data_IF_462307509870
#
_entry.id   IF_462307509870
#
_cell.length_a   1.000
_cell.length_b   1.000
_cell.length_c   1.000
_cell.angle_alpha   90.00
_cell.angle_beta   90.00
_cell.angle_gamma   90.00
#
_symmetry.space_group_name_H-M   'P 1'
#
loop_
_entity.id
_entity.type
_entity.pdbx_description
1 polymer ?
#
# COMPACT_ATOMS: atom_id res chain seq x y z
N UNK A 1 -27.67 -7.66 -2.19
CA UNK A 1 -27.31 -6.37 -2.27
C UNK A 1 -25.85 -5.83 -2.71
N UNK A 2 -26.24 -5.31 -4.30
CA UNK A 2 -24.78 -4.39 -4.22
C UNK A 2 -25.04 -2.81 -4.18
N UNK A 3 -23.86 -2.39 -3.70
CA UNK A 3 -23.57 -1.30 -3.21
C UNK A 3 -22.51 -0.67 -4.57
N UNK A 4 -23.10 0.43 -5.41
CA UNK A 4 -22.11 1.34 -6.17
C UNK A 4 -21.79 2.40 -6.11
N UNK A 5 -20.54 3.22 -5.46
CA UNK A 5 -19.88 3.56 -5.13
C UNK A 5 -19.84 5.19 -5.88
N UNK A 6 -20.05 5.98 -5.02
CA UNK A 6 -19.87 7.61 -5.77
C UNK A 6 -19.16 8.50 -5.75
N UNK A 7 -18.34 9.75 -6.59
CA UNK A 7 -17.46 10.50 -5.81
C UNK A 7 -17.57 11.18 -4.99
N UNK A 8 -18.66 11.15 -4.19
CA UNK A 8 -19.05 12.17 -2.49
C UNK A 8 -18.78 11.10 -1.73
N UNK A 9 -18.54 9.75 -1.86
CA UNK A 9 -18.43 8.46 -1.18
C UNK A 9 -16.96 8.90 -0.15
N UNK A 10 -16.06 8.83 -1.38
CA UNK A 10 -14.82 9.32 -1.24
C UNK A 10 -13.89 10.73 -0.94
N UNK A 11 -14.98 11.51 -1.03
CA UNK A 11 -14.43 13.22 -0.17
C UNK A 11 -13.95 12.43 1.11
N UNK A 12 -13.23 13.21 1.44
CA UNK A 12 -12.38 13.88 2.80
C UNK A 12 -12.91 13.01 3.71
N UNK A 13 -14.44 13.66 4.00
CA UNK A 13 -15.18 13.81 4.85
C UNK A 13 -16.08 12.65 4.92
N UNK A 14 -16.61 12.09 3.65
CA UNK A 14 -17.60 10.94 3.56
C UNK A 14 -16.78 9.37 3.63
N UNK A 15 -15.48 9.68 3.26
CA UNK A 15 -14.47 8.64 3.37
C UNK A 15 -14.72 7.39 4.52
N UNK A 16 -14.89 7.66 5.82
CA UNK A 16 -14.50 7.32 6.86
C UNK A 16 -15.70 6.34 7.13
N UNK A 17 -16.69 7.29 6.88
CA UNK A 17 -18.21 7.00 6.88
C UNK A 17 -18.17 5.66 5.62
N UNK A 18 -17.93 5.79 4.54
CA UNK A 18 -18.01 5.24 3.59
C UNK A 18 -17.49 3.23 4.42
N UNK A 19 -16.54 3.88 3.85
CA UNK A 19 -15.85 2.53 4.65
C UNK A 19 -16.43 1.56 5.81
N UNK A 20 -16.66 2.40 6.83
CA UNK A 20 -17.58 2.32 8.06
C UNK A 20 -19.05 1.39 7.49
N UNK A 21 -19.52 1.89 6.83
CA UNK A 21 -20.51 1.28 5.80
C UNK A 21 -20.36 -0.20 5.11
N UNK A 22 -19.54 0.05 4.64
CA UNK A 22 -18.46 -1.32 3.89
C UNK A 22 -18.49 -2.78 4.88
N UNK A 23 -17.60 -2.43 6.16
CA UNK A 23 -17.21 -2.87 6.70
C UNK A 23 -18.41 -3.77 8.04
N UNK A 24 -19.19 -2.95 8.34
CA UNK A 24 -20.13 -2.94 8.84
C UNK A 24 -21.83 -3.63 8.04
N UNK A 25 -21.78 -3.66 6.66
CA UNK A 25 -23.31 -3.53 5.68
C UNK A 25 -22.92 -5.16 5.77
N UNK A 26 -24.11 -5.34 4.88
CA UNK A 26 -24.53 -6.96 4.73
C UNK A 26 -24.65 -6.90 3.09
N UNK A 27 -23.25 -6.64 2.49
CA UNK A 27 -23.30 -6.41 0.58
C UNK A 27 -22.73 -7.51 0.17
N UNK A 28 -23.55 -8.36 -0.96
CA UNK A 28 -22.97 -9.51 -1.80
C UNK A 28 -21.87 -8.54 -2.37
N UNK A 29 -21.97 -7.79 -2.99
CA UNK A 29 -20.65 -6.93 -3.64
C UNK A 29 -20.75 -5.40 -3.52
N UNK A 30 -19.63 -5.23 -3.89
CA UNK A 30 -19.58 -3.44 -3.74
C UNK A 30 -18.58 -2.99 -5.30
N UNK A 31 -18.94 -2.15 -5.99
CA UNK A 31 -18.63 -1.91 -7.50
C UNK A 31 -18.06 -0.28 -6.89
N UNK A 32 -16.92 -0.19 -7.51
CA UNK A 32 -15.41 0.55 -6.90
C UNK A 32 -15.15 1.09 -8.10
N UNK A 33 -14.93 2.53 -8.44
CA UNK A 33 -14.22 2.75 -9.64
C UNK A 33 -12.59 3.42 -9.12
N UNK A 34 -11.46 2.94 -10.34
CA UNK A 34 -10.30 2.89 -9.73
C UNK A 34 -9.49 3.71 -8.96
N UNK A 35 -10.24 5.41 -9.42
CA UNK A 35 -9.44 6.62 -8.96
C UNK A 35 -9.42 6.40 -7.34
N UNK A 36 -11.57 5.51 -7.08
CA UNK A 36 -11.89 5.58 -5.52
C UNK A 36 -10.85 4.84 -5.07
N UNK A 37 -10.62 3.68 -6.14
CA UNK A 37 -10.29 2.49 -4.88
C UNK A 37 -8.99 2.64 -4.35
N UNK A 38 -8.04 3.73 -5.09
CA UNK A 38 -7.03 4.07 -4.96
C UNK A 38 -6.55 5.05 -3.75
N UNK A 39 -7.79 5.53 -3.12
CA UNK A 39 -7.95 5.91 -1.71
C UNK A 39 -7.80 5.07 -0.61
N UNK A 40 -8.01 3.88 -0.69
CA UNK A 40 -8.58 3.18 0.19
C UNK A 40 -6.94 2.84 0.62
N UNK A 41 -6.63 3.05 2.01
CA UNK A 41 -5.41 2.77 2.11
C UNK A 41 -5.24 0.96 2.55
N UNK A 42 -3.52 0.32 2.76
CA UNK A 42 -3.37 -0.70 3.24
C UNK A 42 -3.21 -0.43 4.68
N UNK A 43 -3.74 -1.71 5.55
CA UNK A 43 -3.25 -1.28 6.89
C UNK A 43 -1.75 -0.91 7.14
N UNK A 44 -1.46 -0.18 8.03
CA UNK A 44 0.07 0.48 8.47
C UNK A 44 1.23 -0.77 8.24
N UNK A 45 0.89 -1.81 9.31
CA UNK A 45 1.28 -3.39 9.49
C UNK A 45 1.65 -3.78 8.28
N UNK A 46 0.91 -3.94 6.98
CA UNK A 46 0.88 -4.25 6.02
C UNK A 46 2.26 -3.51 5.38
N UNK A 47 2.05 -2.25 5.40
CA UNK A 47 2.77 -1.33 4.87
C UNK A 47 4.17 -1.50 5.62
N UNK A 48 4.45 -1.84 6.29
CA UNK A 48 5.10 -2.38 7.57
C UNK A 48 6.11 -2.97 6.69
N UNK A 49 5.66 -4.37 6.65
CA UNK A 49 6.47 -6.07 6.69
C UNK A 49 6.61 -5.52 5.12
N UNK A 50 5.81 -4.55 3.90
CA UNK A 50 6.40 -4.79 2.64
C UNK A 50 7.82 -3.77 2.65
N UNK A 51 7.74 -2.85 3.43
CA UNK A 51 9.22 -2.19 2.91
C UNK A 51 10.23 -2.39 4.06
N UNK A 52 9.59 -3.51 4.84
CA UNK A 52 10.49 -4.09 5.77
C UNK A 52 11.48 -5.59 4.97
N UNK A 53 10.43 -6.22 3.87
CA UNK A 53 10.90 -7.00 3.23
C UNK A 53 12.02 -6.70 1.93
N UNK A 54 11.77 -5.51 1.60
CA UNK A 54 12.20 -5.08 0.57
C UNK A 54 13.90 -4.07 1.36
N UNK A 55 13.72 -3.74 2.04
CA UNK A 55 15.14 -3.49 3.19
C UNK A 55 15.89 -4.27 3.46
N UNK A 56 15.09 -6.01 3.41
CA UNK A 56 16.31 -6.73 3.98
C UNK A 56 16.53 -7.77 2.86
N UNK A 57 15.81 -7.21 1.13
CA UNK A 57 15.94 -7.98 -0.09
C UNK A 57 17.25 -6.66 -0.48
N UNK A 58 17.27 -5.29 -0.07
CA UNK A 58 18.69 -4.94 -0.49
C UNK A 58 19.41 -4.88 0.34
N UNK A 59 19.35 -5.04 1.77
CA UNK A 59 20.53 -5.51 2.50
C UNK A 59 21.50 -6.58 1.84
N UNK A 60 20.90 -7.46 1.69
CA UNK A 60 21.16 -8.78 1.05
C UNK A 60 21.72 -8.11 -0.60
N UNK A 61 21.26 -7.46 -1.55
CA UNK A 61 22.28 -7.29 -2.49
C UNK A 61 23.19 -6.54 -2.92
N UNK A 62 23.04 -5.95 -1.04
CA UNK A 62 24.44 -5.01 -0.97
C UNK A 62 25.78 -5.77 -0.54
N UNK A 63 25.39 -6.97 0.19
CA UNK A 63 26.35 -7.89 0.61
C UNK A 63 27.04 -8.92 -0.49
N UNK A 64 26.16 -8.91 -1.24
CA UNK A 64 26.21 -10.12 -2.85
C UNK A 64 27.16 -9.06 -3.21
N UNK A 65 26.55 -8.06 -3.96
CA UNK A 65 27.81 -7.33 -4.54
C UNK A 65 29.21 -6.77 -3.73
N UNK A 66 29.22 -6.73 -2.54
CA UNK A 66 30.63 -6.68 -1.87
C UNK A 66 31.20 -7.50 -2.01
N UNK A 67 30.71 -9.16 -2.08
CA UNK A 67 31.73 -10.11 -1.98
C UNK A 67 31.67 -10.51 -2.77
N UNK A 68 30.98 -10.14 -4.38
CA UNK A 68 31.49 -10.51 -5.52
C UNK A 68 32.59 -9.60 -6.25
N UNK A 69 32.92 -8.25 -5.39
CA UNK A 69 33.68 -7.05 -5.80
C UNK A 69 33.47 -6.26 -7.13
N UNK A 70 31.65 -6.24 -6.93
CA UNK A 70 30.86 -5.13 -7.81
C UNK A 70 31.41 -3.94 -7.76
N UNK A 71 30.76 -3.60 -8.78
CA UNK A 71 31.00 -2.01 -8.85
C UNK A 71 30.58 -0.87 -7.77
N UNK A 72 31.49 -0.57 -7.56
CA UNK A 72 30.93 0.94 -6.34
C UNK A 72 29.70 1.67 -6.81
N UNK A 73 29.71 2.24 -7.99
CA UNK A 73 28.56 2.69 -8.14
C UNK A 73 27.13 2.15 -8.01
N UNK A 74 27.15 0.65 -7.97
CA UNK A 74 25.93 -0.46 -7.96
C UNK A 74 26.11 0.06 -6.17
N UNK A 75 26.77 -0.02 -5.70
CA UNK A 75 26.51 -0.14 -3.99
C UNK A 75 26.13 1.02 -3.63
N UNK A 76 26.54 1.85 -4.20
CA UNK A 76 25.78 3.30 -3.91
C UNK A 76 24.63 3.96 -4.29
N UNK A 77 24.01 3.13 -4.96
CA UNK A 77 22.73 2.86 -5.61
C UNK A 77 21.94 2.45 -4.31
N UNK A 78 22.12 1.39 -4.12
CA UNK A 78 21.40 0.14 -3.18
C UNK A 78 21.72 0.78 -1.96
N UNK A 79 22.41 1.89 -1.63
CA UNK A 79 22.50 2.34 -0.12
C UNK A 79 21.65 3.87 -0.09
N UNK A 80 21.97 3.94 -1.49
CA UNK A 80 20.28 5.57 -1.70
C UNK A 80 19.31 4.86 -1.67
N UNK A 81 18.81 3.79 -2.44
CA UNK A 81 17.47 3.18 -1.95
C UNK A 81 17.04 2.50 -0.59
N UNK A 82 18.02 2.29 -0.02
CA UNK A 82 17.82 1.96 1.26
C UNK A 82 17.57 3.24 2.26
N UNK A 83 18.09 4.07 2.55
CA UNK A 83 17.94 5.42 3.13
C UNK A 83 16.26 5.66 2.91
N UNK A 84 16.00 5.68 1.47
CA UNK A 84 14.72 6.18 1.01
C UNK A 84 13.56 5.13 1.43
N UNK A 85 14.03 4.20 1.47
CA UNK A 85 13.21 2.74 2.44
C UNK A 85 13.18 3.35 3.92
N UNK A 86 13.75 3.25 4.44
CA UNK A 86 14.27 3.91 6.20
C UNK A 86 13.28 4.86 6.24
N UNK A 87 13.66 6.12 5.24
CA UNK A 87 12.98 7.04 5.28
C UNK A 87 10.89 7.04 5.70
N UNK A 88 10.88 6.24 4.47
CA UNK A 88 9.45 6.01 4.36
C UNK A 88 8.87 4.68 5.60
N UNK A 89 9.75 4.55 6.18
CA UNK A 89 9.43 2.90 7.14
C UNK A 89 9.20 4.27 8.49
N UNK A 90 10.31 5.41 8.85
CA UNK A 90 10.00 6.46 10.18
C UNK A 90 8.69 7.51 9.35
N UNK A 91 8.63 7.66 8.64
CA UNK A 91 6.90 8.31 8.12
C UNK A 91 6.04 7.66 8.66
N UNK A 92 5.40 6.91 8.37
CA UNK A 92 4.56 5.66 8.34
C UNK A 92 4.25 5.38 10.11
N UNK A 93 5.62 5.29 10.76
CA UNK A 93 5.32 4.97 12.10
C UNK A 93 5.13 6.00 13.04
N UNK A 94 5.65 7.54 11.91
CA UNK A 94 5.22 8.59 12.73
C UNK A 94 3.63 8.68 12.50
N UNK A 95 2.93 8.47 11.30
CA UNK A 95 1.64 8.88 10.52
C UNK A 95 0.61 7.47 11.85
N UNK A 96 1.18 6.58 12.56
CA UNK A 96 0.20 5.67 12.88
C UNK A 96 -0.41 6.76 14.03
N UNK A 97 0.26 8.17 14.43
CA UNK A 97 -0.51 8.33 15.30
C UNK A 97 -1.71 9.76 15.17
N UNK A 98 -1.75 9.43 13.78
CA UNK A 98 -2.94 10.65 13.22
C UNK A 98 -4.32 10.11 12.81
N UNK A 99 -4.33 9.10 12.19
CA UNK A 99 -5.29 8.45 11.76
C UNK A 99 -5.80 7.09 12.10
N UNK A 100 -7.40 7.35 12.37
CA UNK A 100 -8.74 6.30 12.55
C UNK A 100 -9.62 6.25 11.05
N UNK A 101 -8.71 5.44 10.23
CA UNK A 101 -9.31 5.35 8.82
C UNK A 101 -9.36 4.10 8.59
N UNK A 102 -10.35 3.05 8.74
CA UNK A 102 -10.51 2.33 8.22
C UNK A 102 -9.42 1.28 7.02
N UNK A 103 -8.83 0.22 7.37
CA UNK A 103 -7.84 -0.09 6.07
C UNK A 103 -8.69 -1.16 5.26
N UNK A 104 -7.93 -0.95 4.15
CA UNK A 104 -8.54 -2.37 3.01
C UNK A 104 -8.79 -3.37 4.20
N UNK A 105 -8.30 -4.11 4.89
CA UNK A 105 -8.35 -5.46 5.44
C UNK A 105 -9.78 -5.26 6.54
N UNK A 106 -9.71 -4.27 7.13
CA UNK A 106 -10.97 -3.93 7.66
C UNK A 106 -12.17 -4.24 7.09
N UNK A 107 -12.34 -3.65 5.77
CA UNK A 107 -13.36 -4.23 4.90
C UNK A 107 -13.83 -5.41 4.87
N UNK A 108 -13.31 -6.27 5.00
CA UNK A 108 -13.89 -7.72 5.60
C UNK A 108 -13.72 -8.61 3.63
N UNK A 109 -13.26 -7.66 2.67
CA UNK A 109 -13.58 -8.26 1.31
C UNK A 109 -13.13 -9.74 1.19
N UNK A 110 -13.46 -10.71 0.74
CA UNK A 110 -13.24 -12.19 0.48
C UNK A 110 -12.46 -12.23 -1.16
N UNK A 111 -12.99 -11.67 -1.89
CA UNK A 111 -12.56 -11.82 -3.37
C UNK A 111 -12.56 -9.92 -4.33
N UNK A 112 -11.45 -9.96 -4.85
CA UNK A 112 -11.28 -8.64 -5.62
C UNK A 112 -10.91 -9.18 -7.20
N UNK A 113 -12.20 -8.57 -7.92
CA UNK A 113 -12.39 -8.55 -9.08
C UNK A 113 -11.65 -7.33 -10.04
N UNK A 114 -10.67 -7.18 -10.67
CA UNK A 114 -10.13 -5.95 -11.20
C UNK A 114 -10.27 -6.12 -12.44
N UNK A 115 -10.96 -5.10 -13.20
CA UNK A 115 -11.16 -4.52 -14.66
C UNK A 115 -9.84 -3.52 -14.60
N UNK A 116 -9.43 -3.73 -16.28
CA UNK A 116 -7.93 -3.00 -16.56
C UNK A 116 -6.84 -3.16 -15.71
N UNK A 117 -6.70 -4.34 -15.24
CA UNK A 117 -5.63 -4.45 -14.18
C UNK A 117 -4.45 -4.18 -14.88
N UNK A 118 -4.06 -3.76 -15.95
CA UNK A 118 -2.70 -3.09 -16.48
C UNK A 118 -2.44 -1.37 -15.41
N UNK A 119 -3.60 -0.65 -15.20
CA UNK A 119 -2.95 0.40 -14.25
C UNK A 119 -3.03 -0.08 -13.17
N UNK A 120 -2.93 -1.38 -12.38
CA UNK A 120 -2.20 -1.56 -10.96
C UNK A 120 -0.69 -2.24 -11.75
N UNK A 121 -0.09 -2.17 -12.81
CA UNK A 121 1.15 -3.24 -13.02
C UNK A 121 2.08 -2.43 -12.51
N UNK A 122 2.40 -0.94 -12.32
CA UNK A 122 3.64 0.06 -11.98
C UNK A 122 2.67 0.09 -10.35
N UNK A 123 1.84 -0.33 -9.78
CA UNK A 123 1.85 0.00 -8.35
C UNK A 123 1.93 -1.37 -7.82
N UNK A 124 1.92 -2.41 -8.26
CA UNK A 124 2.59 -4.07 -7.57
C UNK A 124 4.16 -3.19 -7.73
N UNK A 125 5.01 -2.71 -8.15
CA UNK A 125 5.93 -2.04 -8.46
C UNK A 125 6.57 -0.98 -7.53
N UNK A 126 5.33 0.13 -7.00
CA UNK A 126 5.35 0.89 -5.76
C UNK A 126 4.75 0.34 -4.38
N UNK A 127 3.99 -0.38 -4.40
CA UNK A 127 3.70 -1.34 -2.88
C UNK A 127 4.43 -2.41 -2.89
N UNK A 128 5.35 -3.00 -3.59
CA UNK A 128 6.03 -4.17 -3.66
C UNK A 128 7.04 -3.54 -2.87
#
# INVERSE_FOLDING_TARGET
>A
NILVTTKQDFETANRKKFCGRIATGDYDAVIIGHSQFEKIQMSVERQREQLQRQLDDIERGIEEVQKSRGEQFTVKQLMKTRKGIEAKLKKLNDTKRKDTVIDFEQLGVDRLFIDESHFYKNRAKRCA
#
